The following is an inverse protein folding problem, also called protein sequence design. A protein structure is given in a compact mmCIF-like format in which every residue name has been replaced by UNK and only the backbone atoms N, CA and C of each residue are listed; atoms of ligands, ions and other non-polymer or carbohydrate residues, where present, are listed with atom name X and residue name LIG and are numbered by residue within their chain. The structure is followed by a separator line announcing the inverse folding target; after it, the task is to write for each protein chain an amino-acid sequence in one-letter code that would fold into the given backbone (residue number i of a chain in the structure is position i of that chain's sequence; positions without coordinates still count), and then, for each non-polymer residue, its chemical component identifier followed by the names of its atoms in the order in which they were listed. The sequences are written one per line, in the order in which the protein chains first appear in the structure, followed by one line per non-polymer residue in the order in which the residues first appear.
data_IF_150408814384
#
_entry.id   IF_150408814384
#
_cell.length_a   1.000
_cell.length_b   1.000
_cell.length_c   1.000
_cell.angle_alpha   90.00
_cell.angle_beta   90.00
_cell.angle_gamma   90.00
#
_symmetry.space_group_name_H-M   'P 1'
#
loop_
_entity.id
_entity.type
_entity.pdbx_description
1 polymer ?
#
# COMPACT_ATOMS: atom_id res chain seq x y z
N UNK A 1 -11.61 -36.49 -9.03
CA UNK A 1 -11.79 -35.90 -8.23
C UNK A 1 -11.24 -34.77 -7.08
N UNK A 2 -11.02 -33.50 -7.64
CA UNK A 2 -10.16 -32.70 -7.16
C UNK A 2 -11.17 -32.63 -5.12
N UNK A 3 -10.26 -33.06 -4.17
CA UNK A 3 -10.68 -33.18 -2.60
C UNK A 3 -10.98 -31.61 -2.41
N UNK A 4 -12.62 -31.81 -1.98
CA UNK A 4 -13.13 -30.43 -1.58
C UNK A 4 -11.76 -29.61 -0.13
N UNK A 5 -11.12 -30.70 0.48
CA UNK A 5 -10.05 -29.32 1.08
C UNK A 5 -9.56 -28.90 0.46
N UNK A 6 -8.36 -29.57 -0.67
CA UNK A 6 -7.75 -28.92 -1.61
C UNK A 6 -8.27 -27.55 -2.62
N UNK A 7 -10.18 -27.73 -2.22
CA UNK A 7 -10.33 -26.77 -3.29
C UNK A 7 -10.86 -25.40 -2.37
N UNK A 8 -10.64 -25.72 -0.76
CA UNK A 8 -11.29 -24.83 0.04
C UNK A 8 -9.57 -23.60 0.37
N UNK A 9 -8.56 -24.59 0.54
CA UNK A 9 -7.06 -23.85 0.71
C UNK A 9 -7.00 -23.38 -0.82
N UNK A 10 -7.10 -23.60 -1.86
CA UNK A 10 -6.95 -22.75 -3.20
C UNK A 10 -7.72 -21.35 -2.98
N UNK A 11 -8.90 -21.61 -2.74
CA UNK A 11 -9.63 -20.29 -2.23
C UNK A 11 -9.28 -19.30 -1.63
N UNK A 12 -8.72 -20.19 -0.13
CA UNK A 12 -8.39 -19.13 0.97
C UNK A 12 -7.23 -18.41 0.73
N UNK A 13 -5.83 -19.62 -0.09
CA UNK A 13 -4.62 -18.73 -0.78
C UNK A 13 -4.97 -17.32 -1.63
N UNK A 14 -5.63 -17.49 -2.61
CA UNK A 14 -5.87 -16.25 -3.45
C UNK A 14 -6.94 -15.16 -2.82
N UNK A 15 -7.66 -15.61 -2.06
CA UNK A 15 -8.20 -14.23 -1.08
C UNK A 15 -6.81 -13.36 0.02
N UNK A 16 -6.07 -14.80 0.53
CA UNK A 16 -4.54 -13.80 1.18
C UNK A 16 -3.98 -12.97 0.24
N UNK A 17 -3.29 -13.46 -0.45
CA UNK A 17 -2.66 -12.92 -1.57
C UNK A 17 -3.18 -11.49 -2.74
N UNK A 18 -4.44 -11.98 -3.11
CA UNK A 18 -5.36 -11.02 -3.24
C UNK A 18 -5.97 -9.50 -2.94
N UNK A 19 -5.27 -9.95 -1.41
CA UNK A 19 -4.85 -8.43 -0.88
C UNK A 19 -3.75 -7.96 -0.41
N UNK A 20 -2.86 -8.96 -0.20
CA UNK A 20 -1.31 -8.50 -0.22
C UNK A 20 -0.66 -7.84 -0.90
N UNK A 21 -1.23 -8.27 -2.63
CA UNK A 21 -0.40 -7.87 -3.74
C UNK A 21 -0.24 -6.79 -3.86
N UNK A 22 -1.93 -6.36 -4.10
CA UNK A 22 -2.62 -4.95 -4.59
C UNK A 22 -1.99 -4.02 -3.73
N UNK A 23 -2.03 -4.53 -1.97
CA UNK A 23 -1.18 -3.53 -0.98
C UNK A 23 -0.07 -3.52 -1.05
N UNK A 24 0.68 -4.16 -1.30
CA UNK A 24 2.25 -3.95 -1.69
C UNK A 24 2.74 -2.85 -2.54
N UNK A 25 1.27 -3.07 -4.09
CA UNK A 25 1.55 -2.03 -5.56
C UNK A 25 0.98 -0.75 -4.68
N UNK A 26 -0.17 -0.43 -3.87
CA UNK A 26 -0.34 0.94 -3.21
C UNK A 26 0.84 1.40 -2.19
N UNK A 27 1.66 0.79 -1.84
CA UNK A 27 2.62 1.00 -0.77
C UNK A 27 3.82 1.24 -1.37
N UNK A 28 3.87 0.75 -2.83
CA UNK A 28 5.00 1.39 -4.08
C UNK A 28 5.04 2.37 -4.51
N UNK A 29 3.52 2.91 -4.83
CA UNK A 29 3.35 3.81 -5.71
C UNK A 29 3.60 4.91 -4.28
N UNK A 30 2.87 5.11 -3.24
CA UNK A 30 3.23 5.69 -2.26
C UNK A 30 4.70 6.35 -2.10
N UNK A 31 5.80 5.35 -2.11
CA UNK A 31 6.92 5.70 -2.17
C UNK A 31 7.38 6.16 -3.23
N UNK A 32 7.37 5.64 -4.14
CA UNK A 32 7.91 6.70 -5.59
C UNK A 32 6.82 7.81 -5.42
N UNK A 33 5.74 8.18 -4.94
CA UNK A 33 5.27 9.26 -5.05
C UNK A 33 5.53 10.76 -4.23
N UNK A 34 5.88 10.16 -2.65
CA UNK A 34 6.26 10.71 -1.89
C UNK A 34 7.87 11.29 -2.40
N UNK A 35 8.58 10.08 -2.23
CA UNK A 35 10.29 10.48 -3.02
C UNK A 35 10.83 11.68 -3.95
N UNK A 36 9.65 11.46 -4.87
CA UNK A 36 9.96 12.23 -6.37
C UNK A 36 9.30 13.34 -5.71
N UNK A 37 8.45 13.74 -5.08
CA UNK A 37 7.47 15.07 -4.33
C UNK A 37 8.36 15.53 -3.13
N UNK A 38 9.45 14.70 -2.87
CA UNK A 38 10.30 16.04 -1.93
C UNK A 38 11.85 16.20 -2.64
N UNK A 39 11.99 15.56 -3.45
CA UNK A 39 13.04 16.28 -4.99
C UNK A 39 12.70 17.27 -5.51
N UNK A 40 11.24 17.74 -5.48
CA UNK A 40 10.94 19.15 -5.92
C UNK A 40 11.16 19.97 -4.73
N UNK A 41 10.85 19.62 -3.36
CA UNK A 41 10.92 20.26 -2.34
C UNK A 41 12.49 20.67 -2.21
N UNK A 42 13.51 20.34 -3.10
CA UNK A 42 14.97 21.06 -2.52
C UNK A 42 15.23 21.89 -3.17
N UNK A 43 14.54 22.96 -3.25
CA UNK A 43 14.90 24.35 -3.19
C UNK A 43 15.54 25.10 -2.20
N UNK A 44 15.99 26.04 -2.62
CA UNK A 44 16.74 27.18 -1.62
C UNK A 44 15.30 27.54 -0.67
N UNK A 45 13.87 27.11 -0.58
CA UNK A 45 12.95 28.15 0.12
C UNK A 45 12.70 26.99 1.12
N UNK A 46 13.18 27.24 2.76
CA UNK A 46 12.78 26.46 3.51
C UNK A 46 11.50 26.10 3.60
N UNK A 47 10.56 27.32 3.50
CA UNK A 47 8.80 26.53 3.70
C UNK A 47 8.79 25.46 2.56
N UNK A 48 8.88 25.18 1.47
CA UNK A 48 8.73 24.27 0.80
C UNK A 48 8.72 22.87 1.31
N UNK A 49 9.37 22.60 2.38
CA UNK A 49 8.95 21.55 3.19
C UNK A 49 7.65 21.24 4.21
N UNK A 50 7.07 22.23 4.31
CA UNK A 50 5.95 22.55 4.90
C UNK A 50 4.77 21.20 4.66
N UNK A 51 4.70 20.58 5.48
CA UNK A 51 3.29 19.65 5.24
C UNK A 51 2.41 20.12 5.09
N UNK A 52 1.56 19.31 3.74
CA UNK A 52 0.38 19.55 3.47
C UNK A 52 -0.79 18.82 2.96
N UNK A 53 -1.75 19.38 4.11
CA UNK A 53 -3.32 18.39 4.81
C UNK A 53 -3.83 18.37 3.33
N UNK A 54 -3.59 18.85 2.11
CA UNK A 54 -4.92 18.65 1.15
C UNK A 54 -3.43 18.69 -0.61
N UNK A 55 -2.41 18.42 -0.05
CA UNK A 55 -1.23 17.92 -1.45
C UNK A 55 -0.79 16.68 -1.01
N UNK A 56 0.14 16.84 -2.07
CA UNK A 56 0.83 15.43 -2.14
C UNK A 56 1.51 14.28 -1.08
N UNK A 57 1.26 15.30 0.11
CA UNK A 57 2.27 14.36 1.22
C UNK A 57 1.12 13.64 2.06
N UNK A 58 -0.41 14.53 1.93
CA UNK A 58 -1.47 13.32 2.80
C UNK A 58 -1.73 12.43 1.09
N UNK A 59 -1.76 12.55 0.11
CA UNK A 59 -1.94 11.18 -0.74
C UNK A 59 -1.06 10.20 -0.89
N UNK A 60 0.06 10.90 -0.71
CA UNK A 60 1.24 9.78 -0.34
C UNK A 60 0.41 8.99 0.98
N UNK A 61 0.47 9.44 1.74
CA UNK A 61 0.33 8.95 3.24
C UNK A 61 -0.73 7.98 3.18
N UNK A 62 -2.09 8.92 3.08
CA UNK A 62 -3.24 7.78 2.10
C UNK A 62 -3.38 6.59 1.45
N UNK A 63 -2.37 6.28 0.51
CA UNK A 63 -2.13 5.96 -0.56
C UNK A 63 -0.94 4.75 0.27
N UNK A 64 0.07 4.81 0.90
CA UNK A 64 0.49 3.95 2.09
C UNK A 64 -0.42 3.53 3.14
N UNK A 65 -1.48 4.44 3.92
CA UNK A 65 -1.86 3.45 4.54
C UNK A 65 -3.16 2.26 4.37
N UNK A 66 -3.40 2.37 3.28
CA UNK A 66 -4.45 1.90 2.30
C UNK A 66 -3.93 0.70 2.30
N UNK A 67 -2.79 0.79 1.32
CA UNK A 67 -1.80 -0.19 1.23
C UNK A 67 -1.10 -1.39 2.35
N UNK A 68 -1.15 -0.88 3.28
CA UNK A 68 -0.29 -1.54 4.34
C UNK A 68 -2.10 -1.82 5.11
N UNK A 69 -2.75 -1.49 5.15
CA UNK A 69 -4.24 -2.21 5.62
C UNK A 69 -4.72 -3.20 4.85
N UNK A 70 -4.63 -3.41 3.55
CA UNK A 70 -4.63 -4.27 2.67
C UNK A 70 -3.51 -5.33 3.16
N UNK A 71 -2.48 -5.31 3.32
CA UNK A 71 -1.22 -6.48 3.46
C UNK A 71 -2.13 -6.98 4.68
N UNK A 72 -2.41 -6.21 6.05
CA UNK A 72 -2.45 -6.50 7.11
C UNK A 72 -3.60 -7.36 7.74
N UNK A 73 -4.79 -6.86 6.51
CA UNK A 73 -5.97 -8.02 6.63
C UNK A 73 -5.38 -9.25 6.01
N UNK A 74 -4.87 -9.20 4.84
CA UNK A 74 -4.74 -10.17 3.92
C UNK A 74 -3.59 -11.45 4.71
N UNK A 75 -2.89 -10.84 5.14
CA UNK A 75 -1.69 -11.56 6.60
C UNK A 75 -2.82 -12.04 7.86
N UNK A 76 -3.81 -11.29 8.14
CA UNK A 76 -4.20 -11.76 9.36
C UNK A 76 -5.54 -12.94 8.79
N UNK A 77 -5.75 -12.90 7.12
CA UNK A 77 -6.34 -13.96 6.56
C UNK A 77 -5.60 -15.66 6.88
N UNK A 78 -4.37 -15.43 6.52
CA UNK A 78 -3.30 -16.54 6.48
C UNK A 78 -3.19 -17.30 7.46
N UNK A 79 -3.65 -17.28 9.03
CA UNK A 79 -3.78 -17.20 10.17
C UNK A 79 -5.39 -18.25 10.57
#
# INVERSE_FOLDING_TARGET
MLDSKVIREYKMNMKVWGLIIPGGFLVAISIIMLTLYSYTLLKPNPASFAFSVTGTDLAGLAIAVVGLALIMAGAYMQD
#
